data_IF_468025731493
#
_entry.id   IF_468025731493
#
_cell.length_a   1.000
_cell.length_b   1.000
_cell.length_c   1.000
_cell.angle_alpha   90.00
_cell.angle_beta   90.00
_cell.angle_gamma   90.00
#
_symmetry.space_group_name_H-M   'P 1'
#
loop_
_entity.id
_entity.type
_entity.pdbx_description
1 polymer ?
#
# COMPACT_ATOMS: atom_id res chain seq x y z
N UNK A 1 -19.84 5.85 11.67
CA UNK A 1 -19.09 6.88 10.56
C UNK A 1 -19.17 5.85 9.10
N UNK A 2 -19.15 6.07 8.19
CA UNK A 2 -19.45 4.87 6.76
C UNK A 2 -18.08 4.47 6.82
N UNK A 3 -18.70 2.79 6.78
CA UNK A 3 -17.79 2.20 6.63
C UNK A 3 -17.48 1.44 4.94
N UNK A 4 -16.56 1.48 4.52
CA UNK A 4 -16.41 1.22 3.29
C UNK A 4 -14.93 -0.18 2.96
N UNK A 5 -15.83 -1.33 2.44
CA UNK A 5 -15.03 -2.72 2.37
C UNK A 5 -14.10 -2.26 0.97
N UNK A 6 -12.81 -2.90 1.29
CA UNK A 6 -11.74 -2.81 0.07
C UNK A 6 -11.51 -4.03 -0.01
N UNK A 7 -11.71 -4.67 -0.97
CA UNK A 7 -11.13 -6.04 -1.69
C UNK A 7 -9.59 -5.24 -2.49
N UNK A 8 -8.35 -5.75 -0.97
CA UNK A 8 -7.47 -5.72 -2.04
C UNK A 8 -7.25 -7.26 -2.77
N UNK A 9 -6.67 -6.80 -4.66
CA UNK A 9 -6.37 -8.28 -5.04
C UNK A 9 -4.79 -8.81 -4.18
N UNK A 10 -4.77 -9.58 -3.96
CA UNK A 10 -3.31 -10.31 -3.04
C UNK A 10 -2.91 -11.25 -3.89
N UNK A 11 -1.97 -11.04 -4.79
CA UNK A 11 -1.86 -12.14 -5.99
C UNK A 11 -1.25 -13.61 -5.15
N UNK A 12 -2.34 -14.41 -5.72
CA UNK A 12 -2.56 -15.25 -5.52
C UNK A 12 -3.04 -16.49 -6.27
N UNK A 13 -1.94 -16.94 -7.12
CA UNK A 13 -2.30 -18.44 -7.59
C UNK A 13 -1.47 -18.97 -8.79
N UNK A 14 -0.57 -18.53 -9.59
CA UNK A 14 -0.01 -18.57 -10.57
C UNK A 14 1.74 -18.30 -10.14
N UNK A 15 2.45 -19.21 -10.33
CA UNK A 15 4.11 -18.91 -9.99
C UNK A 15 4.66 -18.64 -10.86
N UNK A 16 5.79 -17.76 -11.34
CA UNK A 16 6.58 -16.98 -12.28
C UNK A 16 8.03 -17.88 -12.26
N UNK A 17 8.22 -18.22 -13.55
CA UNK A 17 9.41 -19.13 -13.87
C UNK A 17 10.87 -18.89 -12.94
N UNK A 18 10.68 -17.16 -12.77
CA UNK A 18 12.21 -16.45 -12.70
C UNK A 18 11.83 -15.68 -10.57
N UNK A 19 10.46 -16.27 -10.30
CA UNK A 19 10.44 -15.48 -8.74
C UNK A 19 9.84 -17.07 -7.88
N UNK A 20 10.45 -18.45 -7.46
CA UNK A 20 9.79 -19.65 -7.06
C UNK A 20 9.34 -19.61 -5.81
N UNK A 21 9.95 -18.18 -5.15
CA UNK A 21 9.46 -17.99 -3.40
C UNK A 21 8.13 -17.22 -3.49
N UNK A 22 6.68 -17.64 -3.34
CA UNK A 22 5.82 -16.93 -3.17
C UNK A 22 6.31 -16.08 -1.37
N UNK A 23 6.07 -14.51 -2.54
CA UNK A 23 6.23 -13.66 -1.24
C UNK A 23 4.77 -12.42 -1.35
N UNK A 24 4.54 -11.82 -0.22
CA UNK A 24 3.41 -11.54 0.24
C UNK A 24 3.00 -10.02 -0.65
N UNK A 25 1.98 -9.81 -1.61
CA UNK A 25 2.27 -8.87 -2.75
C UNK A 25 1.73 -7.75 -2.21
N UNK A 26 2.73 -6.87 -1.20
CA UNK A 26 2.94 -5.86 -0.72
C UNK A 26 4.21 -5.42 -0.91
N UNK A 27 4.07 -3.85 -0.45
CA UNK A 27 5.41 -3.07 0.14
C UNK A 27 5.23 -1.99 0.59
N UNK A 28 6.93 -1.76 0.98
CA UNK A 28 6.91 -0.71 1.81
C UNK A 28 7.49 0.52 0.90
N UNK A 29 7.36 1.73 0.46
CA UNK A 29 7.40 2.62 -0.21
C UNK A 29 8.00 3.63 0.45
N UNK A 30 8.76 4.23 0.50
CA UNK A 30 9.16 5.73 1.45
C UNK A 30 10.38 6.51 0.72
N UNK A 31 10.41 7.88 0.94
CA UNK A 31 11.15 9.06 0.58
C UNK A 31 12.48 9.09 1.56
N UNK A 32 12.66 7.90 2.40
CA UNK A 32 13.72 7.95 3.33
C UNK A 32 14.90 6.82 2.09
N UNK A 33 15.98 7.54 3.04
CA UNK A 33 17.03 6.70 2.37
C UNK A 33 17.10 5.06 3.01
N UNK A 34 17.79 4.34 2.30
CA UNK A 34 17.67 2.74 2.73
C UNK A 34 18.64 3.48 4.24
N UNK A 35 19.31 3.77 4.24
CA UNK A 35 20.06 3.74 5.87
C UNK A 35 19.15 4.02 7.07
N UNK A 36 17.91 5.36 6.76
CA UNK A 36 17.05 5.61 7.34
C UNK A 36 16.10 4.62 7.73
N UNK A 37 15.74 4.70 6.36
CA UNK A 37 14.29 3.46 6.55
C UNK A 37 14.76 2.52 7.19
N UNK A 38 15.55 1.89 6.90
CA UNK A 38 16.23 0.67 8.07
C UNK A 38 16.36 0.65 9.33
N UNK A 39 16.55 1.50 9.71
CA UNK A 39 16.59 2.12 11.61
C UNK A 39 14.94 1.97 11.73
N UNK A 40 13.96 2.89 11.40
CA UNK A 40 13.42 3.63 11.05
C UNK A 40 12.24 2.47 11.26
N UNK A 41 12.00 1.25 10.62
CA UNK A 41 11.51 -0.14 10.74
C UNK A 41 12.15 -1.01 11.51
N UNK A 42 13.38 -1.22 12.07
CA UNK A 42 13.48 -1.66 13.12
C UNK A 42 13.02 -1.21 14.54
N UNK A 43 13.26 -0.12 14.60
CA UNK A 43 12.69 0.72 15.74
C UNK A 43 11.05 0.72 15.83
N UNK A 44 10.28 0.64 14.82
CA UNK A 44 9.37 0.49 14.76
C UNK A 44 8.69 -0.37 15.44
N UNK A 45 9.01 -1.31 15.51
CA UNK A 45 8.65 -3.00 16.30
C UNK A 45 7.97 -3.57 15.59
N UNK A 46 7.39 -3.46 14.34
CA UNK A 46 6.57 -3.93 13.32
C UNK A 46 6.97 -5.57 12.64
N UNK A 47 7.99 -6.02 12.79
CA UNK A 47 8.21 -6.75 12.56
C UNK A 47 9.89 -7.59 12.67
N UNK A 48 10.65 -8.69 12.69
CA UNK A 48 11.64 -8.58 12.98
C UNK A 48 12.82 -8.57 11.73
N UNK A 49 12.32 -8.65 10.82
CA UNK A 49 12.97 -7.96 9.41
C UNK A 49 11.67 -6.79 8.30
N UNK A 50 12.16 -6.14 7.62
CA UNK A 50 11.60 -5.80 6.46
C UNK A 50 11.04 -6.54 5.06
N UNK A 51 9.75 -5.92 4.78
CA UNK A 51 9.43 -6.86 3.56
C UNK A 51 10.61 -6.85 2.63
N UNK A 52 9.97 -7.66 1.75
CA UNK A 52 11.03 -8.32 0.80
C UNK A 52 11.14 -7.04 -0.23
N UNK A 53 10.12 -6.64 -0.85
CA UNK A 53 9.86 -5.00 -1.57
C UNK A 53 9.81 -3.70 -0.64
N UNK A 54 11.44 -3.78 -0.38
CA UNK A 54 11.20 -2.14 0.37
C UNK A 54 11.90 -1.20 -0.44
N UNK A 55 11.38 -0.14 -1.04
CA UNK A 55 11.46 0.77 -2.21
C UNK A 55 12.07 2.20 -1.27
N UNK A 56 12.68 2.47 -1.38
CA UNK A 56 13.70 3.63 -0.91
C UNK A 56 13.84 5.12 -1.29
N UNK A 57 14.31 6.19 -1.11
CA UNK A 57 14.81 7.03 -2.23
C UNK A 57 15.94 7.10 -2.78
N UNK A 58 16.66 5.95 -2.56
CA UNK A 58 17.22 5.73 -3.24
C UNK A 58 17.14 4.71 -4.52
N UNK A 59 16.45 4.45 -5.02
CA UNK A 59 15.80 3.53 -5.57
C UNK A 59 15.16 4.02 -6.84
N UNK A 60 15.29 5.40 -6.89
CA UNK A 60 14.12 5.96 -8.03
C UNK A 60 14.71 7.51 -8.40
N UNK A 61 15.06 7.92 -9.21
CA UNK A 61 15.27 8.80 -9.95
C UNK A 61 14.29 10.28 -9.25
N UNK A 62 13.10 9.96 -9.55
CA UNK A 62 11.78 11.16 -9.08
C UNK A 62 11.22 10.48 -7.84
N UNK A 63 11.38 11.05 -6.84
CA UNK A 63 10.70 10.97 -5.70
C UNK A 63 9.12 11.37 -5.73
N UNK A 64 8.30 11.16 -4.44
CA UNK A 64 6.82 11.89 -4.20
C UNK A 64 7.47 13.26 -4.36
N UNK A 65 5.77 13.64 -5.62
CA UNK A 65 5.00 13.33 -5.87
C UNK A 65 4.64 12.93 -7.13
N UNK A 66 6.03 12.53 -7.64
CA UNK A 66 6.03 11.46 -8.90
C UNK A 66 5.65 10.23 -8.62
N UNK A 67 5.28 9.79 -9.58
CA UNK A 67 4.48 8.06 -9.40
C UNK A 67 6.15 7.06 -9.37
N UNK A 68 6.95 7.07 -9.73
CA UNK A 68 8.00 6.32 -9.99
C UNK A 68 8.03 5.50 -8.68
N UNK A 69 8.00 5.74 -7.82
CA UNK A 69 7.94 4.88 -6.04
C UNK A 69 7.11 3.98 -5.81
N UNK A 70 6.18 4.20 -6.58
CA UNK A 70 4.27 3.41 -6.33
C UNK A 70 4.83 2.35 -7.63
N UNK A 71 4.86 2.76 -8.83
CA UNK A 71 5.57 2.14 -9.63
C UNK A 71 6.04 1.12 -9.67
N UNK A 72 7.40 1.01 -8.99
CA UNK A 72 8.54 0.45 -8.64
C UNK A 72 8.12 -0.87 -7.76
N UNK A 73 7.39 -0.20 -6.72
CA UNK A 73 6.80 -0.80 -5.96
C UNK A 73 5.53 -2.03 -6.58
N UNK A 74 4.83 -1.59 -7.46
CA UNK A 74 4.25 -2.57 -7.82
C UNK A 74 4.70 -3.63 -8.49
N UNK A 75 5.13 -3.04 -9.45
CA UNK A 75 6.10 -3.98 -10.44
C UNK A 75 7.44 -4.79 -9.48
N UNK A 76 7.51 -4.96 -8.37
CA UNK A 76 8.70 -5.36 -7.83
C UNK A 76 7.46 -6.99 -7.06
N UNK A 77 6.70 -6.08 -6.01
CA UNK A 77 5.79 -7.24 -5.76
C UNK A 77 4.94 -7.98 -6.69
N UNK A 78 5.05 -7.80 -8.07
CA UNK A 78 4.36 -8.42 -9.57
C UNK A 78 3.18 -7.77 -9.29
N UNK A 79 2.36 -7.21 -8.80
CA UNK A 79 0.94 -6.47 -9.28
C UNK A 79 0.59 -5.50 -10.19
N UNK A 80 -0.40 -5.28 -10.18
CA UNK A 80 -0.98 -4.15 -11.15
C UNK A 80 -1.18 -2.84 -10.36
N UNK A 81 -0.74 -1.67 -10.63
CA UNK A 81 -0.71 -0.67 -9.60
C UNK A 81 -2.17 -0.29 -9.53
N UNK A 82 -2.98 -0.20 -10.86
CA UNK A 82 -4.32 -0.29 -10.49
C UNK A 82 -4.98 -1.23 -9.40
N UNK A 83 -4.57 -1.95 -9.36
CA UNK A 83 -5.71 -3.27 -8.35
C UNK A 83 -4.89 -2.83 -6.82
N UNK A 84 -4.14 -1.83 -6.98
CA UNK A 84 -2.71 -1.48 -5.22
C UNK A 84 -3.82 -0.51 -4.49
N UNK A 85 -3.62 -1.06 -3.09
CA UNK A 85 -4.18 -0.05 -2.07
C UNK A 85 -3.09 0.63 -1.60
N UNK A 86 -2.71 2.26 -1.51
CA UNK A 86 -1.26 2.37 -1.04
C UNK A 86 -2.29 3.46 0.33
N UNK A 87 -1.37 3.71 1.16
CA UNK A 87 -1.47 3.67 2.30
C UNK A 87 -0.63 5.20 2.69
N UNK A 88 -0.99 6.36 3.22
CA UNK A 88 -0.26 7.24 2.99
C UNK A 88 -0.21 8.45 4.25
N UNK A 89 0.29 9.07 4.88
CA UNK A 89 0.33 10.22 5.77
C UNK A 89 0.37 11.93 5.45
N UNK A 90 0.82 11.66 4.17
CA UNK A 90 1.38 12.75 3.94
C UNK A 90 0.99 13.22 1.98
N UNK A 91 0.91 14.38 1.71
CA UNK A 91 0.05 14.81 0.66
C UNK A 91 0.64 14.62 -0.62
N UNK A 92 2.10 14.69 -0.91
CA UNK A 92 2.82 14.62 -2.45
C UNK A 92 2.66 12.87 -2.29
N UNK A 93 2.67 11.80 -1.18
CA UNK A 93 2.39 10.74 -1.44
C UNK A 93 1.32 10.45 -1.87
N UNK A 94 0.13 10.79 -1.34
CA UNK A 94 -1.61 10.89 -1.84
C UNK A 94 -1.08 11.40 -3.67
N UNK A 95 -0.79 11.98 -4.05
CA UNK A 95 -0.65 12.44 -5.26
C UNK A 95 0.30 11.39 -5.90
N UNK A 96 1.83 11.19 -5.50
CA UNK A 96 2.19 9.80 -6.10
C UNK A 96 1.35 8.71 -6.13
N UNK A 97 1.03 8.19 -5.49
CA UNK A 97 -0.12 6.99 -5.47
C UNK A 97 -0.97 7.24 -6.27
N UNK A 98 -1.98 8.42 -5.94
CA UNK A 98 -3.09 8.69 -8.09
C UNK A 98 -2.54 8.53 -8.82
N UNK A 99 -0.90 9.38 -9.55
CA UNK A 99 -0.10 9.59 -10.53
C UNK A 99 -0.10 7.87 -10.69
N UNK A 100 0.23 7.38 -9.71
CA UNK A 100 0.09 6.08 -10.69
C UNK A 100 -0.43 5.03 -11.10
N UNK A 101 -2.01 5.50 -10.50
CA UNK A 101 -3.11 4.78 -11.00
C UNK A 101 -3.90 3.82 -9.48
N UNK A 102 -3.43 4.27 -8.38
CA UNK A 102 -3.54 3.27 -7.07
C UNK A 102 -4.89 3.87 -6.49
N UNK A 103 -5.38 2.92 -6.28
CA UNK A 103 -6.27 3.31 -4.92
C UNK A 103 -5.33 3.99 -3.53
N UNK A 104 -6.05 4.88 -3.26
CA UNK A 104 -4.84 5.64 -2.27
C UNK A 104 -5.86 5.65 -0.59
N UNK A 105 -5.56 5.41 0.32
CA UNK A 105 -5.89 5.50 1.48
C UNK A 105 -5.31 6.56 2.37
N UNK A 106 -5.60 7.92 2.78
CA UNK A 106 -5.08 9.21 3.97
C UNK A 106 -4.96 8.57 4.96
N UNK A 107 -4.32 9.19 5.75
CA UNK A 107 -4.41 9.19 6.99
C UNK A 107 -4.03 10.48 7.56
N UNK A 108 -4.84 10.96 9.37
CA UNK A 108 -4.97 12.08 9.64
C UNK A 108 -3.57 12.72 10.55
N UNK A 109 -2.73 11.14 10.33
CA UNK A 109 -1.60 11.32 11.54
C UNK A 109 -0.72 12.51 11.64
N UNK A 110 -0.46 13.00 10.51
CA UNK A 110 0.98 13.96 10.32
C UNK A 110 0.35 15.03 9.71
N UNK A 111 -0.53 14.94 8.70
CA UNK A 111 -1.67 16.17 7.84
C UNK A 111 -3.20 15.93 8.60
N UNK A 112 -3.51 17.09 8.26
CA UNK A 112 -5.05 17.29 8.62
C UNK A 112 -5.81 16.38 8.01
N UNK A 113 -6.93 15.45 7.81
CA UNK A 113 -8.06 15.17 6.83
C UNK A 113 -8.23 15.96 6.04
N UNK A 114 -8.60 17.16 5.62
CA UNK A 114 -8.47 18.11 4.69
C UNK A 114 -7.94 17.90 3.57
N UNK A 115 -6.40 17.91 4.07
CA UNK A 115 -5.21 18.33 3.41
C UNK A 115 -5.19 16.69 2.52
N UNK A 116 -5.21 15.62 2.88
CA UNK A 116 -5.14 14.54 2.50
C UNK A 116 -6.38 13.97 0.87
N UNK A 117 -7.83 14.75 1.38
CA UNK A 117 -8.61 14.74 0.49
C UNK A 117 -8.36 16.02 -0.55
N UNK A 118 -7.93 16.83 -0.35
CA UNK A 118 -7.57 18.12 -1.27
C UNK A 118 -6.52 17.68 -2.33
N UNK A 119 -5.52 16.17 -1.62
CA UNK A 119 -4.37 15.50 -2.46
C UNK A 119 -5.05 14.79 -3.20
N UNK A 120 -5.84 14.34 -2.83
CA UNK A 120 -6.73 12.98 -4.47
C UNK A 120 -7.08 12.01 -3.53
N UNK A 121 -6.96 11.76 -2.21
CA UNK A 121 -7.06 10.61 -1.57
C UNK A 121 -8.59 10.01 -2.06
N UNK A 122 -8.57 8.45 -2.01
CA UNK A 122 -10.28 8.03 -2.39
C UNK A 122 -11.09 7.69 -0.77
N UNK A 123 -9.67 7.85 0.09
CA UNK A 123 -10.36 7.19 1.42
C UNK A 123 -9.62 8.14 2.52
N UNK A 124 -10.21 9.03 3.75
CA UNK A 124 -9.55 9.42 4.72
C UNK A 124 -10.15 9.16 5.92
N UNK A 125 -9.32 8.23 6.82
CA UNK A 125 -9.48 7.58 8.05
C UNK A 125 -8.37 8.90 9.58
N UNK A 126 -8.59 8.79 10.45
CA UNK A 126 -7.60 9.27 11.47
C UNK A 126 -6.11 8.77 11.61
N UNK A 127 -6.26 7.32 11.65
CA UNK A 127 -5.25 6.40 12.07
C UNK A 127 -5.30 4.75 11.36
N UNK A 128 -4.54 3.96 11.62
CA UNK A 128 -4.62 2.37 11.57
C UNK A 128 -5.78 1.64 11.96
N UNK A 129 -5.66 2.33 13.42
CA UNK A 129 -6.87 1.73 14.47
C UNK A 129 -8.64 1.61 13.76
N UNK A 130 -8.96 2.29 12.31
CA UNK A 130 -9.51 2.83 12.07
C UNK A 130 -9.55 1.64 10.53
N UNK A 131 -8.81 0.69 10.69
CA UNK A 131 -8.20 -0.04 9.28
C UNK A 131 -8.21 -1.47 9.93
N UNK A 132 -9.22 -2.51 9.55
CA UNK A 132 -8.73 -3.63 9.77
C UNK A 132 -8.60 -4.51 8.49
N UNK A 133 -7.46 -5.40 8.61
CA UNK A 133 -6.80 -5.96 6.99
C UNK A 133 -7.17 -7.84 7.42
N UNK A 134 -7.92 -8.97 6.97
CA UNK A 134 -7.61 -10.29 7.15
C UNK A 134 -7.81 -11.32 6.35
N UNK A 135 -7.01 -12.02 5.91
CA UNK A 135 -6.31 -13.05 5.08
C UNK A 135 -8.33 -13.77 4.78
N UNK A 136 -8.65 -13.93 3.82
CA UNK A 136 -10.17 -14.49 3.27
C UNK A 136 -9.66 -15.85 2.32
N UNK A 137 -9.78 -17.18 2.16
CA UNK A 137 -10.16 -17.82 1.30
C UNK A 137 -11.29 -17.75 0.42
N UNK A 138 -11.04 -17.38 -0.49
CA UNK A 138 -11.75 -17.74 -2.38
C UNK A 138 -11.63 -18.65 -2.59
N UNK A 139 -12.58 -19.50 -3.72
CA UNK A 139 -12.62 -20.34 -4.68
C UNK A 139 -12.01 -19.82 -5.59
N UNK A 140 -11.28 -19.85 -6.74
CA UNK A 140 -10.85 -19.72 -7.77
C UNK A 140 -11.69 -19.74 -9.12
N UNK A 141 -11.00 -19.51 -10.27
CA UNK A 141 -12.06 -19.39 -11.71
C UNK A 141 -11.55 -21.17 -12.32
N UNK A 142 -10.73 -21.88 -11.66
CA UNK A 142 -10.27 -23.12 -11.77
C UNK A 142 -10.48 -23.96 -10.62
N UNK A 143 -11.36 -23.56 -10.12
CA UNK A 143 -11.46 -24.34 -8.56
C UNK A 143 -10.85 -24.44 -7.81
N UNK A 144 -9.43 -23.63 -7.40
CA UNK A 144 -8.18 -23.81 -6.51
C UNK A 144 -8.99 -22.92 -5.41
N UNK A 145 -8.00 -23.24 -4.41
CA UNK A 145 -8.63 -21.95 -2.99
C UNK A 145 -7.14 -21.07 -3.52
N UNK A 146 -7.75 -19.56 -3.46
CA UNK A 146 -7.10 -18.68 -3.37
C UNK A 146 -6.99 -17.41 -2.21
N UNK A 147 -6.15 -16.98 -1.62
CA UNK A 147 -5.81 -16.09 -0.39
C UNK A 147 -6.26 -14.88 -0.58
N UNK A 148 -7.53 -14.04 -0.37
CA UNK A 148 -7.17 -12.32 -0.66
C UNK A 148 -7.24 -11.78 0.99
N UNK A 149 -6.79 -10.54 0.74
CA UNK A 149 -6.72 -9.43 1.79
C UNK A 149 -7.95 -8.50 1.30
N UNK A 150 -8.72 -8.98 2.77
CA UNK A 150 -9.77 -7.91 2.84
C UNK A 150 -9.44 -6.99 3.90
N UNK A 151 -9.34 -5.60 3.29
CA UNK A 151 -9.43 -4.34 3.83
C UNK A 151 -10.33 -3.49 3.98
N UNK A 152 -10.65 -3.05 5.43
CA UNK A 152 -12.25 -2.90 5.85
C UNK A 152 -11.65 -1.75 6.49
N UNK A 153 -11.96 -0.37 5.61
CA UNK A 153 -11.70 1.03 6.41
C UNK A 153 -12.51 1.61 6.69
N UNK A 154 -12.93 2.17 7.91
CA UNK A 154 -13.79 2.76 8.95
C UNK A 154 -13.75 4.52 8.57
N UNK A 155 -13.57 4.74 7.37
CA UNK A 155 -13.36 6.27 6.79
C UNK A 155 -13.99 6.86 7.13
N UNK A 156 -13.96 8.13 6.99
CA UNK A 156 -14.73 9.37 7.14
C UNK A 156 -15.82 10.01 5.83
N UNK A 157 -16.86 10.40 6.02
CA UNK A 157 -17.50 11.13 4.79
C UNK A 157 -16.60 12.73 4.35
N UNK A 158 -16.26 12.34 2.66
CA UNK A 158 -15.73 13.19 2.06
C UNK A 158 -16.66 14.82 2.19
N UNK A 159 -15.63 15.72 3.05
CA UNK A 159 -16.33 16.73 3.08
C UNK A 159 -16.50 18.21 1.94
#
# INVERSE_FOLDING_TARGET
MPTETIEVDTITSVPHPSYPLRKPGWAIVTSATRAYASVGFAASGASPSPPTVFVTSDLVSRGKPAPDPYLLGAELSGVDPHRCLVVEDAPPGVRAGKAAGCRVLGLGTTHDKRRMWDAGADFVCEDLSFVRAEWVEREGEDGGKMLKLMVTIQGEERP
#
